data_IF_210894634262
#
_entry.id   IF_210894634262
#
_cell.length_a   1.000
_cell.length_b   1.000
_cell.length_c   1.000
_cell.angle_alpha   90.00
_cell.angle_beta   90.00
_cell.angle_gamma   90.00
#
_symmetry.space_group_name_H-M   'P 1'
#
loop_
_entity.id
_entity.type
_entity.pdbx_description
1 polymer ?
#
# COMPACT_ATOMS: atom_id res chain seq x y z
N UNK A 1 -8.30 17.44 24.91
CA UNK A 1 -8.83 15.97 24.12
C UNK A 1 -8.54 15.69 22.72
N UNK A 2 -7.69 17.11 21.92
CA UNK A 2 -7.81 16.77 20.53
C UNK A 2 -6.76 15.34 19.99
N UNK A 3 -5.76 15.03 20.80
CA UNK A 3 -4.85 13.60 20.65
C UNK A 3 -5.16 12.77 20.93
N UNK A 4 -6.34 12.56 21.91
CA UNK A 4 -6.58 11.39 22.47
C UNK A 4 -6.71 10.27 21.53
N UNK A 5 -7.21 10.62 20.25
CA UNK A 5 -7.74 9.58 19.19
C UNK A 5 -6.04 9.75 17.89
N UNK A 6 -5.56 10.10 18.71
CA UNK A 6 -3.81 9.60 17.56
C UNK A 6 -3.24 8.39 17.58
N UNK A 7 -3.18 8.06 18.51
CA UNK A 7 -3.15 6.14 18.91
C UNK A 7 -3.87 5.50 17.94
N UNK A 8 -5.36 6.07 18.03
CA UNK A 8 -6.60 4.93 17.10
C UNK A 8 -5.89 5.34 15.68
N UNK A 9 -6.12 6.74 14.96
CA UNK A 9 -5.60 7.14 13.96
C UNK A 9 -4.12 6.76 13.29
N UNK A 10 -3.27 6.22 13.97
CA UNK A 10 -2.31 6.06 13.43
C UNK A 10 -1.96 4.60 13.40
N UNK A 11 -2.74 3.70 14.72
CA UNK A 11 -2.86 2.12 14.04
C UNK A 11 -3.81 2.15 12.85
N UNK A 12 -4.60 2.72 12.98
CA UNK A 12 -5.46 2.65 11.27
C UNK A 12 -4.46 3.01 10.33
N UNK A 13 -3.52 3.78 10.07
CA UNK A 13 -2.55 3.93 8.98
C UNK A 13 -1.43 2.80 9.03
N UNK A 14 -1.55 2.33 9.93
CA UNK A 14 -0.19 1.06 10.32
C UNK A 14 -0.90 -0.10 9.48
N UNK A 15 -2.64 0.00 9.68
CA UNK A 15 -3.10 -1.60 9.31
C UNK A 15 -3.33 -0.95 7.80
N UNK A 16 -3.81 0.53 7.29
CA UNK A 16 -4.02 0.51 5.75
C UNK A 16 -2.68 0.28 5.37
N UNK A 17 -1.51 0.93 5.34
CA UNK A 17 -0.21 0.33 4.39
C UNK A 17 0.20 -0.76 4.63
N UNK A 18 0.16 -1.78 5.94
CA UNK A 18 0.22 -3.08 5.87
C UNK A 18 -0.76 -3.88 4.83
N UNK A 19 -2.31 -4.02 5.47
CA UNK A 19 -3.06 -4.46 4.28
C UNK A 19 -3.36 -3.99 3.08
N UNK A 20 -2.78 -3.10 2.46
CA UNK A 20 -2.77 -2.20 1.58
C UNK A 20 -1.75 -3.51 0.39
N UNK A 21 -0.70 -3.23 1.03
CA UNK A 21 0.20 -4.42 0.42
C UNK A 21 0.18 -5.35 0.10
N UNK A 22 -0.26 -6.19 1.61
CA UNK A 22 -0.62 -8.02 2.05
C UNK A 22 -1.71 -8.13 0.79
N UNK A 23 -2.90 -7.35 0.27
CA UNK A 23 -4.00 -7.61 -0.23
C UNK A 23 -3.76 -7.38 -1.85
N UNK A 24 -2.56 -6.21 -1.67
CA UNK A 24 -2.55 -5.65 -3.61
C UNK A 24 -1.72 -7.01 -3.64
N UNK A 25 -0.79 -7.72 -2.68
CA UNK A 25 0.10 -8.86 -3.30
C UNK A 25 -0.98 -10.08 -3.23
N UNK A 26 -1.93 -10.94 -2.83
CA UNK A 26 -3.00 -11.26 -3.03
C UNK A 26 -3.49 -11.82 -4.37
N UNK A 27 -4.26 -10.47 -4.56
CA UNK A 27 -4.53 -9.67 -5.44
C UNK A 27 -4.00 -10.12 -6.86
N UNK A 28 -2.92 -9.42 -6.95
CA UNK A 28 -2.24 -9.71 -8.13
C UNK A 28 -2.09 -11.19 -8.67
N UNK A 29 -1.64 -12.19 -7.32
CA UNK A 29 -1.53 -13.93 -7.41
C UNK A 29 -2.56 -13.81 -7.92
N UNK A 30 -4.00 -13.76 -7.07
CA UNK A 30 -5.23 -13.94 -7.96
C UNK A 30 -5.52 -13.74 -9.66
N UNK A 31 -5.13 -12.33 -9.68
CA UNK A 31 -5.47 -11.86 -11.52
C UNK A 31 -4.31 -12.77 -12.45
N UNK A 32 -3.23 -13.26 -11.71
CA UNK A 32 -2.57 -13.91 -12.61
C UNK A 32 -3.10 -15.10 -12.86
N UNK A 33 -3.95 -16.26 -12.03
CA UNK A 33 -4.36 -17.15 -11.73
C UNK A 33 -5.42 -16.95 -13.01
N UNK A 34 -6.17 -16.33 -13.12
CA UNK A 34 -7.48 -15.77 -14.26
C UNK A 34 -6.67 -15.80 -15.84
N UNK A 35 -7.69 -16.10 -16.66
CA UNK A 35 -7.33 -16.85 -18.42
C UNK A 35 -6.81 -14.90 -18.76
N UNK A 36 -6.32 -14.93 -19.77
CA UNK A 36 -6.03 -13.61 -21.12
C UNK A 36 -6.94 -12.61 -20.92
N UNK A 37 -8.10 -12.98 -21.25
CA UNK A 37 -9.13 -12.32 -21.55
C UNK A 37 -9.36 -11.54 -19.90
N UNK A 38 -9.87 -11.91 -18.56
CA UNK A 38 -10.37 -11.58 -17.50
C UNK A 38 -9.26 -11.00 -17.03
N UNK A 39 -7.83 -11.24 -17.32
CA UNK A 39 -6.78 -10.20 -16.83
C UNK A 39 -7.13 -8.76 -17.64
N UNK A 40 -6.93 -8.92 -18.86
CA UNK A 40 -7.27 -7.57 -19.54
C UNK A 40 -8.27 -6.75 -19.19
N UNK A 41 -9.62 -7.43 -18.99
CA UNK A 41 -10.83 -6.84 -18.10
C UNK A 41 -10.83 -6.58 -16.66
N UNK A 42 -10.37 -7.35 -16.03
CA UNK A 42 -9.76 -7.35 -14.63
C UNK A 42 -8.75 -5.80 -14.52
N UNK A 43 -8.06 -6.09 -15.70
CA UNK A 43 -7.19 -4.76 -15.20
C UNK A 43 -7.46 -3.23 -15.03
N UNK A 44 -8.51 -3.13 -15.65
CA UNK A 44 -9.00 -1.87 -15.47
C UNK A 44 -9.34 -1.64 -14.17
N UNK A 45 -9.78 -2.60 -13.37
CA UNK A 45 -10.73 -2.71 -12.22
C UNK A 45 -9.68 -2.90 -11.18
N UNK A 46 -8.31 -3.86 -11.40
CA UNK A 46 -7.19 -3.73 -10.75
C UNK A 46 -6.82 -2.06 -10.34
N UNK A 47 -6.67 -1.15 -11.54
CA UNK A 47 -6.18 0.19 -11.75
C UNK A 47 -7.32 1.01 -10.13
N UNK A 48 -8.37 0.59 -11.14
CA UNK A 48 -9.40 1.29 -9.63
C UNK A 48 -8.99 0.92 -8.41
N UNK A 49 -9.36 -0.26 -7.96
CA UNK A 49 -8.78 -0.52 -6.56
C UNK A 49 -7.49 0.27 -5.90
N UNK A 50 -6.47 0.16 -7.02
CA UNK A 50 -4.96 0.74 -6.24
C UNK A 50 -5.51 2.13 -6.53
N UNK A 51 -6.20 2.74 -7.33
CA UNK A 51 -6.24 3.99 -7.04
C UNK A 51 -7.21 4.89 -6.25
N UNK A 52 -8.13 3.58 -5.53
CA UNK A 52 -8.54 4.02 -4.53
C UNK A 52 -7.60 3.93 -2.84
N UNK A 53 -7.18 2.77 -2.87
CA UNK A 53 -6.37 2.37 -1.93
C UNK A 53 -4.89 3.15 -1.72
N UNK A 54 -4.47 4.05 -2.78
CA UNK A 54 -3.64 4.81 -2.89
C UNK A 54 -3.78 6.21 -2.54
N UNK A 55 -4.47 6.63 -3.07
CA UNK A 55 -5.70 8.51 -3.22
C UNK A 55 -6.52 8.66 -2.00
N UNK A 56 -7.99 7.90 -2.73
CA UNK A 56 -8.44 8.09 -1.57
C UNK A 56 -9.05 8.02 0.22
N UNK A 57 -8.26 6.67 0.19
CA UNK A 57 -8.38 6.33 0.63
C UNK A 57 -7.12 7.16 2.27
N UNK A 58 -6.03 7.45 1.73
CA UNK A 58 -4.98 7.73 2.08
C UNK A 58 -5.43 9.48 2.54
N UNK A 59 -6.33 10.33 1.55
CA UNK A 59 -7.20 11.29 1.64
C UNK A 59 -8.26 11.79 2.84
N UNK A 60 -8.78 11.06 2.97
CA UNK A 60 -9.85 10.44 4.11
C UNK A 60 -9.31 10.76 5.22
N UNK A 61 -8.21 10.05 5.54
CA UNK A 61 -7.44 9.79 6.67
C UNK A 61 -6.48 11.45 6.95
N UNK A 62 -5.93 11.86 5.81
CA UNK A 62 -5.72 13.37 5.98
C UNK A 62 -6.59 14.54 6.52
N UNK A 63 -7.74 14.53 6.06
CA UNK A 63 -8.91 15.02 5.86
C UNK A 63 -9.42 14.63 7.71
N UNK A 64 -9.15 13.71 8.40
CA UNK A 64 -9.42 13.59 9.49
C UNK A 64 -8.66 13.83 10.52
N UNK A 65 -7.01 13.73 9.82
CA UNK A 65 -5.93 14.47 10.58
C UNK A 65 -6.18 15.66 10.64
N UNK A 66 -6.67 16.64 9.45
CA UNK A 66 -6.73 18.25 9.40
C UNK A 66 -7.88 18.57 10.08
N UNK A 67 -8.71 17.98 10.64
CA UNK A 67 -9.57 18.26 11.32
C UNK A 67 -10.14 17.91 12.62
N UNK A 68 -9.06 16.38 13.20
CA UNK A 68 -9.03 16.40 14.59
C UNK A 68 -7.85 17.02 15.23
N UNK A 69 -6.83 16.83 14.52
CA UNK A 69 -5.32 17.81 14.75
C UNK A 69 -4.68 18.92 14.68
N UNK A 70 -5.43 19.15 13.75
CA UNK A 70 -4.72 20.58 12.74
C UNK A 70 -3.29 20.29 12.03
N UNK A 71 -2.74 20.77 11.09
CA UNK A 71 -1.35 20.15 10.80
C UNK A 71 -0.59 20.17 11.87
N UNK A 72 -0.47 19.63 12.96
CA UNK A 72 0.51 19.35 13.87
C UNK A 72 1.67 18.32 13.36
N UNK A 73 3.04 19.24 13.35
CA UNK A 73 4.07 18.20 13.31
C UNK A 73 4.72 16.83 13.77
N UNK A 74 3.77 17.04 14.94
CA UNK A 74 4.19 15.52 16.22
C UNK A 74 3.12 14.58 15.36
N UNK A 75 1.87 14.80 15.36
CA UNK A 75 0.52 14.22 14.17
C UNK A 75 1.40 13.65 12.83
N UNK A 76 1.97 14.87 12.34
CA UNK A 76 2.63 14.30 11.13
C UNK A 76 3.30 12.84 10.91
N UNK A 77 4.62 13.21 11.73
CA UNK A 77 5.99 12.15 12.44
C UNK A 77 4.78 11.29 12.70
N UNK A 78 4.17 10.88 13.62
CA UNK A 78 3.95 10.30 14.06
C UNK A 78 2.92 8.97 13.12
N UNK A 79 2.09 9.92 12.37
CA UNK A 79 1.52 8.82 11.08
C UNK A 79 2.43 8.36 10.32
N UNK A 80 3.35 9.13 10.39
CA UNK A 80 4.50 8.89 8.67
C UNK A 80 4.98 7.64 9.53
N UNK A 81 5.68 7.67 10.88
CA UNK A 81 6.49 6.70 11.43
C UNK A 81 5.33 5.36 11.09
N UNK A 82 4.44 5.43 11.51
CA UNK A 82 3.16 4.37 11.31
C UNK A 82 2.95 3.69 10.71
N UNK A 83 2.68 4.38 9.61
CA UNK A 83 2.44 4.17 7.74
C UNK A 83 4.05 3.47 7.09
N UNK A 84 5.56 3.51 7.55
CA UNK A 84 6.35 3.40 7.36
C UNK A 84 6.61 1.72 8.17
N UNK A 85 6.13 1.40 9.37
CA UNK A 85 6.09 0.24 10.21
C UNK A 85 5.21 -0.52 9.45
N UNK A 86 4.19 0.11 9.12
CA UNK A 86 3.09 -1.18 8.14
C UNK A 86 3.70 -2.25 7.01
N UNK A 87 4.37 -1.19 6.42
CA UNK A 87 5.47 -1.11 5.02
C UNK A 87 6.72 -2.10 5.52
N UNK A 88 7.39 -1.87 6.42
CA UNK A 88 8.52 -2.58 7.19
C UNK A 88 7.78 -4.01 7.63
N UNK A 89 6.57 -4.05 8.46
CA UNK A 89 6.01 -5.28 9.17
C UNK A 89 5.80 -6.07 7.79
N UNK A 90 5.31 -5.48 6.44
CA UNK A 90 4.82 -6.44 5.06
C UNK A 90 5.66 -7.03 4.88
N UNK A 91 7.52 -6.06 4.76
CA UNK A 91 8.33 -7.23 4.26
C UNK A 91 9.09 -8.31 5.11
N UNK A 92 8.88 -7.89 6.42
CA UNK A 92 9.66 -8.38 7.64
C UNK A 92 8.47 -10.01 7.24
N UNK A 93 7.26 -9.73 7.23
CA UNK A 93 6.46 -10.99 6.99
C UNK A 93 6.31 -11.64 5.53
N UNK A 94 6.99 -10.63 4.90
CA UNK A 94 6.94 -12.08 3.28
C UNK A 94 8.02 -12.77 3.63
N UNK A 95 9.44 -12.00 4.05
CA UNK A 95 10.73 -12.58 4.36
C UNK A 95 10.73 -14.00 5.28
N UNK A 96 9.63 -13.85 6.56
CA UNK A 96 9.45 -14.55 7.26
C UNK A 96 9.02 -16.10 6.54
N UNK A 97 7.85 -15.60 5.40
CA UNK A 97 6.83 -16.63 5.15
C UNK A 97 6.77 -16.12 3.45
N UNK A 98 8.08 -16.75 2.89
CA UNK A 98 7.97 -16.50 1.56
C UNK A 98 7.09 -17.12 0.99
N UNK A 99 6.15 -16.50 0.00
CA UNK A 99 5.19 -17.15 -0.71
C UNK A 99 6.08 -18.08 -1.73
N UNK A 100 5.23 -19.04 -1.68
CA UNK A 100 5.98 -20.35 -2.37
C UNK A 100 4.90 -21.15 -3.39
N UNK A 101 4.80 -21.44 -4.45
CA UNK A 101 3.68 -22.33 -5.13
C UNK A 101 4.48 -24.04 -5.28
N UNK A 102 3.76 -24.67 -4.75
CA UNK A 102 4.26 -26.29 -4.56
C UNK A 102 3.63 -27.16 -5.73
N UNK A 103 4.76 -27.76 -6.18
CA UNK A 103 4.44 -28.40 -7.63
C UNK A 103 4.97 -29.86 -6.95
N UNK A 104 3.81 -31.07 -6.35
CA UNK A 104 4.62 -32.51 -5.94
C UNK A 104 5.26 -32.17 -4.33
N UNK A 105 6.40 -32.40 -4.58
CA UNK A 105 7.68 -32.98 -3.35
C UNK A 105 8.69 -31.19 -3.49
N UNK A 106 8.47 -30.18 -4.45
CA UNK A 106 9.09 -29.23 -4.64
C UNK A 106 8.46 -28.24 -4.31
N UNK A 107 8.82 -27.34 -3.45
CA UNK A 107 8.14 -25.71 -3.31
C UNK A 107 9.34 -24.91 -4.18
N UNK A 108 9.15 -24.04 -5.17
CA UNK A 108 9.38 -23.06 -5.92
C UNK A 108 9.22 -21.68 -5.61
N UNK A 109 9.80 -20.49 -5.30
CA UNK A 109 9.58 -19.41 -5.08
C UNK A 109 8.73 -18.88 -5.93
N UNK A 110 7.66 -18.15 -5.25
CA UNK A 110 6.11 -17.89 -6.15
C UNK A 110 6.73 -16.79 -7.36
N UNK A 111 7.87 -15.97 -6.88
CA UNK A 111 8.14 -15.13 -8.10
C UNK A 111 8.70 -15.87 -9.39
N UNK A 112 9.46 -16.46 -9.25
CA UNK A 112 10.22 -17.49 -10.18
C UNK A 112 8.82 -18.97 -10.94
N UNK A 113 7.57 -19.06 -10.12
CA UNK A 113 6.91 -20.07 -10.37
C UNK A 113 5.85 -19.04 -11.47
N UNK A 114 5.80 -18.07 -11.43
CA UNK A 114 5.01 -17.04 -12.13
C UNK A 114 5.60 -16.59 -13.24
N UNK A 115 7.32 -16.30 -13.24
CA UNK A 115 7.81 -15.87 -14.65
C UNK A 115 7.55 -17.06 -15.34
N UNK A 116 8.38 -18.73 -14.84
CA UNK A 116 8.14 -19.48 -15.53
C UNK A 116 6.93 -20.02 -16.17
N UNK A 117 5.51 -19.45 -15.86
CA UNK A 117 4.05 -19.79 -16.31
C UNK A 117 4.42 -18.78 -17.16
N UNK A 118 4.29 -17.89 -16.87
CA UNK A 118 4.14 -16.47 -18.13
C UNK A 118 4.53 -15.35 -17.69
N UNK A 119 5.43 -15.03 -17.94
CA UNK A 119 6.79 -13.82 -17.76
C UNK A 119 6.10 -12.49 -18.33
N UNK A 120 5.08 -12.95 -19.47
CA UNK A 120 4.19 -11.53 -19.77
C UNK A 120 3.51 -11.18 -18.43
N UNK A 121 2.57 -11.89 -18.21
CA UNK A 121 1.57 -11.79 -17.11
C UNK A 121 2.14 -11.03 -15.92
N UNK A 122 3.39 -11.83 -15.45
CA UNK A 122 4.47 -11.34 -14.66
C UNK A 122 4.48 -9.84 -14.72
N UNK A 123 5.02 -9.34 -15.20
CA UNK A 123 5.07 -7.46 -15.93
C UNK A 123 3.94 -7.25 -15.49
N UNK A 124 3.17 -7.32 -16.46
CA UNK A 124 1.66 -6.55 -16.23
C UNK A 124 1.78 -6.21 -15.32
N UNK A 125 1.60 -7.49 -14.03
CA UNK A 125 1.23 -7.52 -12.61
C UNK A 125 1.90 -6.93 -11.88
N UNK A 126 3.36 -6.69 -11.81
CA UNK A 126 4.36 -6.29 -10.96
C UNK A 126 4.48 -4.70 -11.21
N UNK A 127 3.98 -4.20 -12.86
CA UNK A 127 4.27 -2.74 -12.40
C UNK A 127 2.98 -2.20 -11.86
N UNK A 128 1.54 -2.45 -12.06
CA UNK A 128 0.67 -1.73 -10.70
C UNK A 128 0.91 -2.13 -9.45
N UNK A 129 1.65 -3.27 -8.75
CA UNK A 129 2.03 -3.63 -7.82
C UNK A 129 3.32 -2.95 -7.44
N UNK A 130 4.31 -2.27 -7.94
CA UNK A 130 5.27 -1.44 -7.87
C UNK A 130 4.77 -0.37 -7.77
N UNK A 131 3.71 0.11 -8.18
CA UNK A 131 2.98 1.31 -8.10
C UNK A 131 2.08 1.78 -6.99
N UNK A 132 0.99 0.85 -6.60
CA UNK A 132 0.88 0.41 -5.11
C UNK A 132 1.43 0.88 -4.11
N UNK A 133 3.31 0.31 -4.10
CA UNK A 133 3.93 0.20 -3.00
C UNK A 133 4.07 1.84 -2.95
N UNK A 134 4.77 2.37 -3.98
CA UNK A 134 5.29 3.69 -4.15
C UNK A 134 4.46 4.83 -3.78
N UNK A 135 2.84 4.81 -4.27
CA UNK A 135 1.60 4.97 -3.72
C UNK A 135 1.10 5.34 -2.69
N UNK A 136 1.82 4.23 -1.69
CA UNK A 136 1.34 3.95 -0.38
C UNK A 136 2.62 4.48 0.64
N UNK A 137 3.64 4.47 -0.42
CA UNK A 137 4.97 5.38 0.42
C UNK A 137 4.82 6.86 0.41
N UNK A 138 4.48 7.39 -0.55
CA UNK A 138 4.16 8.86 -0.81
C UNK A 138 3.10 9.20 -0.26
N UNK A 139 1.86 8.79 -0.21
CA UNK A 139 0.73 8.86 0.53
C UNK A 139 1.23 9.05 2.15
N UNK A 140 1.15 8.03 2.50
CA UNK A 140 1.79 7.26 3.99
C UNK A 140 2.49 8.45 4.28
N UNK A 141 3.35 8.47 4.08
CA UNK A 141 4.66 8.95 4.70
C UNK A 141 4.67 10.40 4.30
N UNK A 142 5.04 10.82 2.90
CA UNK A 142 5.36 12.02 2.54
C UNK A 142 4.63 13.27 2.11
N UNK A 143 3.20 12.92 1.76
CA UNK A 143 2.31 13.65 1.38
C UNK A 143 1.74 14.78 2.70
N UNK A 144 1.87 13.79 4.40
CA UNK A 144 1.34 14.54 5.14
C UNK A 144 2.61 16.44 5.49
N UNK A 145 3.51 15.92 5.31
CA UNK A 145 4.78 16.35 5.16
C UNK A 145 4.98 17.46 4.51
N UNK A 146 4.61 17.17 2.94
CA UNK A 146 4.13 18.15 2.11
C UNK A 146 3.41 19.33 2.30
N UNK A 147 2.33 18.88 2.61
CA UNK A 147 1.18 19.26 3.11
C UNK A 147 1.39 20.66 4.20
N UNK A 148 2.33 20.16 5.10
CA UNK A 148 2.84 20.98 6.36
C UNK A 148 3.25 22.55 5.42
N UNK A 149 4.39 21.71 4.40
CA UNK A 149 5.05 22.72 4.69
C UNK A 149 4.82 23.43 3.10
N UNK A 150 3.59 23.43 2.48
CA UNK A 150 3.22 23.95 1.78
C UNK A 150 2.11 24.99 2.63
N UNK A 151 1.54 24.59 3.76
CA UNK A 151 0.67 26.00 4.76
C UNK A 151 1.71 26.27 5.52
N UNK A 152 2.97 26.85 5.58
CA UNK A 152 3.91 27.55 6.31
C UNK A 152 3.96 28.44 5.01
N UNK A 153 4.09 27.54 3.80
CA UNK A 153 4.92 28.75 2.90
C UNK A 153 3.61 29.94 2.12
N UNK A 154 2.51 29.75 2.60
CA UNK A 154 1.07 30.40 2.57
C UNK A 154 0.78 31.59 3.21
N UNK A 155 1.40 30.93 4.35
CA UNK A 155 1.37 32.03 6.13
C UNK A 155 2.63 33.58 5.70
N UNK A 156 3.08 33.43 4.53
CA UNK A 156 4.56 34.04 4.58
C UNK A 156 4.20 34.93 3.04
#
# INVERSE_FOLDING_TARGET
MRYLLTPITMFIWYLLTYLGLYYGMVLMLWMFSLSWIWLIIGYTFLIGIISFLVNSLPALINYLILKFYRLNWFSIIAHSIAGLLGIIYFYYFIYQNPPTMVSGNESIPMLKALWNQSWLKTILLIIPFIGLQLGLIYQGIFSPITMKLEEKENEY
#
